data_IF_793594791504
#
_entry.id   IF_793594791504
#
_cell.length_a   1.000
_cell.length_b   1.000
_cell.length_c   1.000
_cell.angle_alpha   90.00
_cell.angle_beta   90.00
_cell.angle_gamma   90.00
#
_symmetry.space_group_name_H-M   'P 1'
#
loop_
_entity.id
_entity.type
_entity.pdbx_description
1 polymer ?
#
# COMPACT_ATOMS: atom_id res chain seq x y z
N UNK A 1 5.35 4.63 -13.69
CA UNK A 1 5.33 4.66 -15.46
C UNK A 1 4.57 3.45 -15.84
N UNK A 2 3.72 4.34 -16.97
CA UNK A 2 2.33 3.39 -17.83
C UNK A 2 3.21 3.67 -18.93
N UNK A 3 1.86 2.75 -19.91
CA UNK A 3 2.28 2.67 -21.60
C UNK A 3 1.21 4.08 -21.83
N UNK A 4 2.28 4.85 -23.19
CA UNK A 4 1.41 5.90 -23.43
C UNK A 4 0.17 5.53 -24.28
N UNK A 5 -1.01 6.58 -23.77
CA UNK A 5 -2.07 5.81 -24.50
C UNK A 5 -2.14 6.79 -25.85
N UNK A 6 -1.54 7.59 -26.08
CA UNK A 6 -1.58 8.54 -27.15
C UNK A 6 -0.46 8.57 -28.15
N UNK A 7 0.22 6.94 -28.80
CA UNK A 7 0.27 6.33 -29.60
C UNK A 7 0.53 4.73 -28.80
N UNK A 8 1.50 4.20 -30.39
CA UNK A 8 1.43 2.75 -30.19
C UNK A 8 2.55 2.54 -29.20
N UNK A 9 2.32 2.45 -27.95
CA UNK A 9 3.05 2.35 -27.24
C UNK A 9 3.63 0.67 -26.65
N UNK A 10 4.74 -0.12 -26.43
CA UNK A 10 4.96 -1.02 -25.95
C UNK A 10 5.76 -1.20 -25.01
N UNK A 11 6.45 -0.37 -24.16
CA UNK A 11 6.93 -0.35 -22.95
C UNK A 11 6.70 0.80 -22.08
N UNK A 12 6.09 1.02 -21.09
CA UNK A 12 5.79 1.70 -19.71
C UNK A 12 7.20 3.17 -20.44
N UNK A 13 6.25 4.51 -21.08
CA UNK A 13 7.36 5.88 -21.91
C UNK A 13 6.34 6.65 -20.92
N UNK A 14 5.57 6.77 -20.19
CA UNK A 14 4.86 7.52 -19.85
C UNK A 14 4.69 7.49 -17.76
N UNK A 15 5.67 9.05 -17.91
CA UNK A 15 4.95 9.61 -16.15
C UNK A 15 3.78 10.46 -16.03
N UNK A 16 3.28 9.85 -15.14
CA UNK A 16 1.81 10.37 -14.57
C UNK A 16 1.89 11.16 -12.69
N UNK A 17 2.21 11.90 -12.79
CA UNK A 17 2.35 12.63 -11.11
C UNK A 17 1.13 13.62 -10.65
N UNK A 18 1.76 15.17 -11.15
CA UNK A 18 0.57 16.11 -10.78
C UNK A 18 -0.09 16.37 -12.38
N UNK A 19 1.43 16.39 -13.39
CA UNK A 19 1.36 16.36 -14.83
C UNK A 19 1.80 15.12 -15.57
N UNK A 20 1.73 14.78 -16.99
CA UNK A 20 1.71 14.09 -17.39
C UNK A 20 2.92 13.95 -18.76
N UNK A 21 3.74 13.43 -18.58
CA UNK A 21 4.91 13.57 -19.70
C UNK A 21 5.34 11.90 -20.34
N UNK A 22 5.05 11.80 -21.59
CA UNK A 22 5.58 10.64 -22.28
C UNK A 22 6.73 11.22 -23.07
N UNK A 23 8.21 10.00 -22.68
CA UNK A 23 9.40 10.12 -23.33
C UNK A 23 9.46 9.98 -23.99
N UNK A 24 8.31 8.72 -24.69
CA UNK A 24 8.72 8.58 -26.35
C UNK A 24 8.01 8.87 -27.37
N UNK A 25 6.67 9.86 -27.16
CA UNK A 25 6.03 10.79 -27.84
C UNK A 25 5.76 12.48 -27.98
N UNK A 26 6.72 12.54 -26.57
CA UNK A 26 6.58 13.90 -26.12
C UNK A 26 5.26 14.67 -25.73
N UNK A 27 4.52 13.99 -25.93
CA UNK A 27 2.99 14.21 -25.25
C UNK A 27 3.27 14.39 -23.74
N UNK A 28 2.90 15.44 -23.62
CA UNK A 28 3.09 16.37 -21.82
C UNK A 28 1.84 17.32 -21.58
N UNK A 29 1.25 17.53 -20.74
CA UNK A 29 0.18 18.79 -20.21
C UNK A 29 -0.15 18.03 -18.60
N UNK A 30 -1.58 18.82 -17.98
CA UNK A 30 -1.99 18.21 -16.56
C UNK A 30 -3.17 17.46 -17.48
N UNK A 31 -4.16 17.58 -16.26
CA UNK A 31 -5.07 16.82 -16.54
C UNK A 31 -6.36 16.80 -17.65
N UNK A 32 -6.47 18.05 -17.47
CA UNK A 32 -7.34 18.89 -18.96
C UNK A 32 -6.53 18.09 -20.23
N UNK A 33 -5.54 18.67 -20.17
CA UNK A 33 -4.69 18.46 -21.63
C UNK A 33 -4.80 16.57 -21.84
N UNK A 34 -4.70 15.78 -20.62
CA UNK A 34 -4.63 14.40 -21.39
C UNK A 34 -6.20 14.01 -21.48
N UNK A 35 -7.40 14.90 -20.94
CA UNK A 35 -8.79 14.46 -21.41
C UNK A 35 -9.10 14.85 -22.39
N UNK A 36 -8.62 16.08 -22.78
CA UNK A 36 -8.73 16.56 -24.67
C UNK A 36 -8.29 15.88 -24.84
N UNK A 37 -7.03 14.63 -24.98
CA UNK A 37 -6.34 13.94 -26.08
C UNK A 37 -6.59 13.08 -25.89
N UNK A 38 -7.17 12.49 -24.94
CA UNK A 38 -7.99 11.23 -24.82
C UNK A 38 -9.46 10.90 -25.35
N UNK A 39 -9.91 12.10 -24.85
CA UNK A 39 -11.41 12.25 -25.61
C UNK A 39 -11.76 12.56 -27.09
N UNK A 40 -10.44 13.63 -27.70
CA UNK A 40 -10.32 14.07 -29.05
C UNK A 40 -11.48 15.38 -28.50
N UNK A 41 -11.66 16.06 -27.54
CA UNK A 41 -12.55 17.42 -27.31
C UNK A 41 -11.51 18.53 -27.30
N UNK A 42 -11.85 19.99 -27.47
CA UNK A 42 -11.32 21.37 -27.05
C UNK A 42 -11.18 21.34 -25.46
N UNK A 43 -10.30 22.33 -25.14
CA UNK A 43 -9.89 21.94 -23.59
C UNK A 43 -11.13 22.44 -22.73
N UNK A 44 -12.01 23.37 -22.97
CA UNK A 44 -13.21 23.09 -22.22
C UNK A 44 -13.78 22.38 -21.79
N UNK A 45 -14.50 21.87 -23.46
CA UNK A 45 -15.46 20.38 -23.17
C UNK A 45 -14.56 19.28 -22.31
N UNK A 46 -13.13 19.37 -22.71
CA UNK A 46 -12.32 18.18 -21.25
C UNK A 46 -12.22 18.69 -19.96
N UNK A 47 -12.65 20.01 -19.66
CA UNK A 47 -12.81 20.24 -18.66
C UNK A 47 -14.15 20.21 -17.97
N UNK A 48 -15.28 20.89 -19.20
CA UNK A 48 -16.61 20.08 -18.73
C UNK A 48 -17.15 18.82 -18.31
N UNK A 49 -16.44 17.89 -19.41
CA UNK A 49 -16.53 16.46 -19.79
C UNK A 49 -15.52 16.25 -17.65
N UNK A 50 -14.82 16.28 -17.21
CA UNK A 50 -14.26 16.49 -16.14
C UNK A 50 -15.02 16.21 -14.96
N UNK A 51 -15.35 18.03 -14.77
CA UNK A 51 -16.44 18.57 -13.93
C UNK A 51 -17.74 17.27 -14.17
N UNK A 52 -18.25 16.64 -14.89
CA UNK A 52 -19.58 16.27 -14.57
C UNK A 52 -19.42 14.68 -14.87
N UNK A 53 -17.86 14.18 -15.01
CA UNK A 53 -17.48 12.99 -14.54
C UNK A 53 -17.57 12.72 -12.99
N UNK A 54 -17.37 13.78 -12.46
CA UNK A 54 -17.00 13.77 -10.64
C UNK A 54 -17.62 14.42 -10.10
N UNK A 55 -18.81 15.07 -10.56
CA UNK A 55 -20.03 15.93 -9.96
C UNK A 55 -19.28 17.26 -9.42
N UNK A 56 -18.33 17.76 -10.41
CA UNK A 56 -17.87 19.12 -9.80
C UNK A 56 -19.20 20.15 -10.28
N UNK A 57 -19.40 20.85 -9.42
CA UNK A 57 -20.57 22.09 -9.97
C UNK A 57 -19.73 23.05 -10.58
N UNK A 58 -20.06 24.26 -11.78
CA UNK A 58 -19.70 25.42 -12.01
C UNK A 58 -20.10 26.13 -11.20
N UNK A 59 -20.86 26.39 -10.09
CA UNK A 59 -21.42 27.16 -9.22
C UNK A 59 -20.49 27.32 -7.71
N UNK A 60 -19.16 27.55 -7.77
CA UNK A 60 -19.05 28.13 -6.45
C UNK A 60 -18.96 26.89 -5.20
N UNK A 61 -19.40 26.32 -5.17
CA UNK A 61 -19.87 25.26 -3.84
C UNK A 61 -18.92 24.14 -4.24
N UNK A 62 -18.19 23.63 -3.93
CA UNK A 62 -17.55 21.98 -4.55
C UNK A 62 -17.97 21.20 -3.14
N UNK A 63 -19.04 20.37 -3.30
CA UNK A 63 -19.07 19.62 -2.19
C UNK A 63 -17.31 18.76 -2.30
N UNK A 64 -16.93 18.66 -1.19
CA UNK A 64 -15.89 17.91 -0.72
C UNK A 64 -16.32 16.77 -1.08
N UNK A 65 -15.80 16.19 -2.66
CA UNK A 65 -15.81 14.75 -3.44
C UNK A 65 -14.94 14.14 -2.15
N UNK A 66 -15.84 13.30 -1.11
CA UNK A 66 -15.33 12.38 -0.26
C UNK A 66 -14.68 11.43 -1.64
N UNK A 67 -14.00 11.11 -2.17
CA UNK A 67 -13.75 9.98 -2.73
C UNK A 67 -13.95 8.59 -1.77
N UNK A 68 -15.01 8.12 -2.06
CA UNK A 68 -15.54 6.63 -1.19
C UNK A 68 -14.47 5.64 -1.82
N UNK A 69 -12.96 5.83 -1.20
CA UNK A 69 -11.95 4.41 -1.54
C UNK A 69 -12.98 3.45 -1.43
N UNK A 70 -12.89 3.16 -2.97
CA UNK A 70 -14.03 1.86 -3.52
C UNK A 70 -13.17 0.66 -2.86
N UNK A 71 -13.09 0.50 -1.47
CA UNK A 71 -12.53 -0.33 -0.86
C UNK A 71 -13.45 -1.80 -1.46
N UNK A 72 -12.50 -2.05 -2.60
CA UNK A 72 -12.21 -3.44 -3.13
C UNK A 72 -12.27 -4.73 -1.80
N UNK A 73 -13.46 -5.63 -1.76
CA UNK A 73 -12.89 -6.57 -0.60
C UNK A 73 -11.72 -7.55 -0.75
N UNK A 74 -10.62 -7.19 0.27
CA UNK A 74 -9.48 -7.55 -0.19
C UNK A 74 -9.34 -9.35 -0.07
N UNK A 75 -8.97 -9.63 -1.12
CA UNK A 75 -8.52 -11.55 -1.14
C UNK A 75 -7.77 -11.66 0.73
N UNK A 76 -8.30 -12.80 1.15
CA UNK A 76 -7.46 -13.72 1.99
C UNK A 76 -6.19 -13.09 2.34
N UNK A 77 -5.52 -13.84 1.02
CA UNK A 77 -4.18 -13.92 0.63
C UNK A 77 -3.81 -12.16 1.32
N UNK A 78 -3.99 -10.93 0.28
CA UNK A 78 -4.34 -9.41 0.20
C UNK A 78 -4.42 -8.90 1.59
N UNK A 79 -5.50 -9.88 2.14
CA UNK A 79 -5.68 -9.97 4.21
C UNK A 79 -4.24 -9.71 4.77
N UNK A 80 -3.86 -11.40 4.37
CA UNK A 80 -2.64 -11.77 4.94
C UNK A 80 -1.53 -11.20 5.26
N UNK A 81 -1.19 -10.52 3.66
CA UNK A 81 -0.24 -10.17 3.08
C UNK A 81 -0.11 -8.75 4.55
N UNK A 82 -0.95 -7.70 3.94
CA UNK A 82 -1.19 -6.82 4.78
C UNK A 82 -1.20 -7.06 6.35
N UNK A 83 -1.30 -8.14 6.83
CA UNK A 83 -1.10 -8.33 8.51
C UNK A 83 0.13 -8.66 8.48
N UNK A 84 0.69 -9.50 8.18
CA UNK A 84 2.68 -9.97 8.44
C UNK A 84 3.63 -8.53 7.67
N UNK A 85 2.79 -7.62 6.47
CA UNK A 85 3.56 -6.86 6.62
C UNK A 85 3.83 -5.45 7.65
N UNK A 86 2.73 -5.81 8.53
CA UNK A 86 2.39 -4.55 9.85
C UNK A 86 3.24 -5.22 10.47
N UNK A 87 3.13 -6.37 11.08
CA UNK A 87 3.88 -7.12 12.09
C UNK A 87 5.32 -6.96 11.59
N UNK A 88 6.04 -7.20 10.24
CA UNK A 88 7.31 -7.03 10.13
C UNK A 88 7.95 -5.68 10.53
N UNK A 89 7.09 -4.21 10.04
CA UNK A 89 7.53 -3.40 10.26
C UNK A 89 7.57 -2.75 11.74
N UNK A 90 6.44 -3.61 12.33
CA UNK A 90 6.37 -3.46 14.19
C UNK A 90 7.64 -3.66 15.03
N UNK A 91 7.69 -5.00 14.63
CA UNK A 91 9.20 -5.68 15.26
C UNK A 91 10.50 -5.21 14.68
N UNK A 92 10.32 -4.20 13.09
CA UNK A 92 11.83 -3.75 13.11
C UNK A 92 11.44 -2.41 13.56
N UNK A 93 10.34 -1.68 14.48
CA UNK A 93 10.44 -0.29 14.86
C UNK A 93 11.16 -0.93 16.28
N UNK A 94 10.51 -2.10 16.89
CA UNK A 94 10.76 -2.42 18.28
C UNK A 94 12.38 -2.75 18.48
N UNK A 95 12.86 -3.32 17.56
CA UNK A 95 14.46 -3.88 17.46
C UNK A 95 15.01 -2.75 17.47
N UNK A 96 14.45 -0.97 16.88
CA UNK A 96 15.48 -0.15 16.67
C UNK A 96 15.15 0.60 17.95
N UNK A 97 13.79 1.04 18.70
CA UNK A 97 13.14 1.49 19.53
C UNK A 97 13.84 0.80 20.91
N UNK A 98 13.72 -0.08 21.05
CA UNK A 98 14.18 -0.94 22.71
C UNK A 98 15.25 -1.71 22.28
N UNK A 99 16.17 -1.23 21.80
CA UNK A 99 17.57 -1.51 21.70
C UNK A 99 18.40 -1.13 23.18
N UNK A 100 18.83 -2.10 23.55
CA UNK A 100 19.50 -1.51 25.28
C UNK A 100 21.05 -0.83 24.03
N UNK A 101 20.68 -0.07 25.03
CA UNK A 101 21.83 1.22 24.45
C UNK A 101 23.85 0.21 25.65
N UNK A 102 23.76 -0.37 26.39
CA UNK A 102 24.90 -1.10 27.15
C UNK A 102 24.48 -2.82 27.26
N UNK A 103 25.63 -3.42 26.95
CA UNK A 103 25.86 -4.75 27.16
C UNK A 103 24.79 -5.29 28.40
N UNK A 104 25.00 -4.55 29.28
CA UNK A 104 24.35 -4.83 30.90
C UNK A 104 23.18 -4.34 31.18
N UNK A 105 22.51 -3.73 30.28
CA UNK A 105 20.76 -3.17 30.24
C UNK A 105 20.05 -4.31 30.36
N UNK A 106 19.56 -4.76 30.72
CA UNK A 106 18.10 -5.45 31.08
C UNK A 106 17.41 -5.07 29.60
N UNK A 107 17.06 -6.16 29.39
CA UNK A 107 17.08 -6.45 27.56
C UNK A 107 14.93 -6.17 27.59
N UNK A 108 14.70 -5.19 27.15
CA UNK A 108 13.26 -4.96 27.35
C UNK A 108 12.62 -5.67 26.25
N UNK A 109 11.28 -6.59 27.34
CA UNK A 109 10.35 -7.31 26.45
C UNK A 109 10.06 -7.37 24.82
N UNK A 110 9.60 -6.22 24.55
CA UNK A 110 9.66 -5.61 22.83
C UNK A 110 10.72 -5.93 22.33
N UNK A 111 11.79 -5.93 22.62
CA UNK A 111 12.76 -5.78 21.98
C UNK A 111 13.36 -7.58 21.83
N UNK A 112 13.10 -8.02 22.83
CA UNK A 112 13.24 -9.61 22.92
C UNK A 112 12.19 -10.40 22.08
N UNK A 113 10.95 -10.10 22.17
CA UNK A 113 9.82 -10.28 20.71
C UNK A 113 10.10 -9.96 19.09
N UNK A 114 11.08 -9.08 19.51
CA UNK A 114 11.20 -8.25 17.72
C UNK A 114 12.56 -9.20 16.98
N UNK A 115 13.84 -9.51 18.52
CA UNK A 115 14.60 -11.05 17.80
C UNK A 115 13.63 -12.45 17.59
N UNK A 116 13.00 -12.31 18.54
CA UNK A 116 12.54 -14.10 18.42
C UNK A 116 10.97 -14.35 17.60
N UNK A 117 10.39 -12.89 16.76
CA UNK A 117 9.07 -13.46 15.89
C UNK A 117 10.36 -12.84 14.45
N UNK A 118 10.98 -11.78 14.31
CA UNK A 118 11.12 -11.43 13.07
C UNK A 118 11.31 -12.74 11.96
N UNK A 119 12.20 -13.60 12.16
CA UNK A 119 12.51 -14.85 10.95
C UNK A 119 11.08 -15.65 10.89
N UNK A 120 10.22 -15.92 11.83
CA UNK A 120 9.09 -15.98 11.60
C UNK A 120 7.82 -15.52 10.92
N UNK A 121 7.90 -14.16 11.11
CA UNK A 121 7.10 -13.09 10.04
C UNK A 121 7.24 -13.68 8.82
N UNK A 122 8.96 -13.53 8.66
CA UNK A 122 9.59 -13.54 7.43
C UNK A 122 9.12 -14.65 6.63
N UNK A 123 9.33 -15.80 7.02
CA UNK A 123 8.89 -17.38 6.84
C UNK A 123 7.32 -17.54 6.69
N UNK A 124 6.68 -16.51 7.16
CA UNK A 124 5.11 -16.52 6.62
C UNK A 124 4.57 -15.98 5.62
N UNK A 125 5.31 -14.49 4.92
CA UNK A 125 5.91 -13.97 4.03
C UNK A 125 5.94 -14.71 3.02
N UNK A 126 7.11 -15.74 3.06
CA UNK A 126 7.72 -16.40 2.11
C UNK A 126 6.79 -17.21 1.22
N UNK A 127 6.25 -18.27 2.32
CA UNK A 127 4.95 -19.25 1.97
C UNK A 127 4.02 -18.13 1.33
N UNK A 128 3.40 -17.08 2.02
CA UNK A 128 2.57 -16.36 1.16
C UNK A 128 2.85 -15.96 -0.44
N UNK A 129 4.16 -15.57 -0.78
CA UNK A 129 4.44 -15.38 -2.10
C UNK A 129 4.71 -16.18 -2.74
N UNK A 130 5.81 -17.22 -1.94
CA UNK A 130 6.52 -17.78 -3.07
C UNK A 130 6.32 -19.69 -2.56
N UNK A 131 5.97 -19.52 -1.62
CA UNK A 131 5.30 -21.22 -1.48
C UNK A 131 4.34 -22.11 -2.53
N UNK A 132 4.31 -23.52 -1.98
CA UNK A 132 3.06 -24.42 -2.52
C UNK A 132 1.93 -23.75 -2.68
N UNK A 133 1.00 -24.34 -3.51
CA UNK A 133 -0.27 -24.22 -3.18
C UNK A 133 -0.93 -25.31 -1.72
N UNK A 134 -0.39 -25.96 -1.76
CA UNK A 134 -0.45 -26.43 -0.19
C UNK A 134 -0.05 -25.49 0.81
N UNK A 135 0.94 -25.50 1.07
CA UNK A 135 1.77 -24.47 2.02
C UNK A 135 0.74 -22.97 2.67
N UNK A 136 0.54 -22.63 0.81
CA UNK A 136 -0.72 -21.30 0.93
C UNK A 136 -1.50 -21.26 1.70
N UNK A 137 -2.57 -22.49 1.44
CA UNK A 137 -3.70 -23.26 1.95
C UNK A 137 -3.35 -23.07 2.97
N UNK A 138 -2.74 -24.01 3.83
CA UNK A 138 -2.85 -24.35 5.23
C UNK A 138 -2.35 -22.88 6.11
N UNK A 139 -1.39 -21.95 5.48
CA UNK A 139 -1.25 -20.37 6.22
C UNK A 139 -2.68 -19.64 6.16
N UNK A 140 -3.45 -19.58 4.74
CA UNK A 140 -4.25 -19.31 4.75
C UNK A 140 -5.75 -19.99 5.57
N UNK A 141 -5.53 -21.03 6.19
CA UNK A 141 -6.59 -21.55 7.58
C UNK A 141 -5.75 -20.56 8.90
N UNK A 142 -5.33 -19.76 8.72
CA UNK A 142 -5.39 -18.41 9.89
C UNK A 142 -4.45 -18.71 11.22
N UNK A 143 -4.82 -19.80 11.43
CA UNK A 143 -3.75 -20.29 12.87
C UNK A 143 -2.67 -20.06 13.15
N UNK A 144 -1.82 -19.74 12.72
CA UNK A 144 -0.16 -19.17 12.61
C UNK A 144 -0.44 -17.89 12.63
N UNK A 145 -0.93 -17.23 12.12
CA UNK A 145 -1.05 -15.40 12.35
C UNK A 145 -2.00 -15.32 13.10
N UNK A 146 -2.92 -16.18 13.39
CA UNK A 146 -3.65 -15.40 14.70
C UNK A 146 -3.01 -15.55 16.13
N UNK A 147 -2.00 -16.64 15.93
CA UNK A 147 -1.61 -17.15 17.08
C UNK A 147 -0.22 -16.36 17.60
N UNK A 148 0.78 -16.51 16.39
CA UNK A 148 1.76 -14.40 15.91
C UNK A 148 1.10 -13.40 16.80
N UNK A 149 -0.02 -12.94 16.16
CA UNK A 149 -0.58 -11.95 16.40
C UNK A 149 -0.68 -11.78 17.64
N UNK A 150 -2.04 -12.64 18.85
CA UNK A 150 -1.73 -12.69 20.03
C UNK A 150 -0.56 -12.34 21.03
N UNK A 151 0.57 -12.47 20.40
CA UNK A 151 1.62 -13.30 20.97
C UNK A 151 2.29 -11.60 20.91
N UNK A 152 2.28 -11.06 19.78
CA UNK A 152 2.87 -9.63 19.82
C UNK A 152 1.90 -8.64 20.18
N UNK A 153 0.89 -9.10 20.11
CA UNK A 153 -0.23 -7.37 20.87
C UNK A 153 -0.02 -8.18 22.57
N UNK A 154 0.35 -9.24 23.05
CA UNK A 154 0.44 -9.54 24.87
C UNK A 154 1.81 -8.97 24.79
N UNK A 155 2.78 -8.80 23.99
CA UNK A 155 4.24 -7.83 24.11
C UNK A 155 3.97 -6.60 24.25
N UNK A 156 3.00 -5.64 23.46
CA UNK A 156 2.59 -4.45 23.80
C UNK A 156 1.98 -3.98 24.39
N UNK A 157 0.52 -5.07 25.31
CA UNK A 157 -0.15 -4.47 26.59
C UNK A 157 1.14 -4.60 27.75
N UNK A 158 1.86 -5.33 27.75
CA UNK A 158 3.14 -5.30 28.54
C UNK A 158 3.65 -4.32 29.05
N UNK A 159 4.23 -3.54 27.74
CA UNK A 159 4.86 -2.51 27.97
C UNK A 159 3.49 -1.03 27.76
N UNK A 160 2.68 -0.87 27.37
CA UNK A 160 1.56 0.07 27.84
C UNK A 160 1.43 0.21 29.56
N UNK A 161 1.53 -0.95 30.03
CA UNK A 161 1.34 -1.28 31.46
C UNK A 161 2.66 -0.78 32.63
N UNK A 162 3.37 -0.41 31.87
CA UNK A 162 4.66 -0.61 32.18
C UNK A 162 5.03 0.61 33.07
#
# INVERSE_FOLDING_TARGET
>A
MICCPFHADRNPSMKVDSRFHCFGCGADGDVIDFAAKLFQLSLRQAAEKLASDFGLSATGTFPLIRYKLVEKPLNQKEQFYKILCGYRSLLADWRITYAPQNPEDPLHPCFIASIHYADRVQYLLDILLQGSSHEKQQLLNGKEVTALGEAIERCKEAEEAA
#
